data_IF_018343696775
#
_entry.id   IF_018343696775
#
_cell.length_a   1.000
_cell.length_b   1.000
_cell.length_c   1.000
_cell.angle_alpha   90.00
_cell.angle_beta   90.00
_cell.angle_gamma   90.00
#
_symmetry.space_group_name_H-M   'P 1'
#
loop_
_entity.id
_entity.type
_entity.pdbx_description
1 polymer ?
#
# COMPACT_ATOMS: atom_id res chain seq x y z
N UNK A 1 -37.64 -4.63 -11.63
CA UNK A 1 -38.69 -2.99 -12.40
C UNK A 1 -38.71 -2.49 -10.78
N UNK A 2 -37.78 -0.94 -10.88
CA UNK A 2 -37.70 -0.18 -9.70
C UNK A 2 -39.49 -0.25 -9.07
N UNK A 3 -39.80 -0.35 -7.72
CA UNK A 3 -40.71 -0.27 -7.38
C UNK A 3 -40.56 1.93 -7.33
N UNK A 4 -41.39 1.97 -7.51
CA UNK A 4 -41.28 3.72 -7.66
C UNK A 4 -42.04 3.89 -6.29
N UNK A 5 -40.17 4.84 -5.84
CA UNK A 5 -39.98 5.17 -3.99
C UNK A 5 -41.24 5.75 -3.10
N UNK A 6 -42.17 5.99 -3.83
CA UNK A 6 -43.12 6.80 -3.57
C UNK A 6 -44.90 6.28 -4.09
N UNK A 7 -44.96 5.23 -4.47
CA UNK A 7 -46.13 4.57 -4.55
C UNK A 7 -47.04 4.28 -3.85
N UNK A 8 -47.89 4.89 -3.64
CA UNK A 8 -48.65 4.59 -2.26
C UNK A 8 -50.62 3.76 -2.73
N UNK A 9 -50.46 2.51 -1.88
CA UNK A 9 -51.56 1.86 -2.04
C UNK A 9 -52.63 1.98 -1.04
N UNK A 10 -53.84 1.84 -1.93
CA UNK A 10 -54.81 2.03 -0.86
C UNK A 10 -55.42 0.96 0.08
N UNK A 11 -55.12 1.45 1.50
CA UNK A 11 -55.27 0.05 2.65
C UNK A 11 -56.61 -0.83 2.11
N UNK A 12 -57.39 -0.63 1.68
CA UNK A 12 -58.85 -0.70 1.19
C UNK A 12 -59.04 -1.92 0.31
N UNK A 13 -58.69 -1.24 -0.90
CA UNK A 13 -58.61 -1.65 -2.43
C UNK A 13 -57.59 -2.56 -2.27
N UNK A 14 -56.28 -2.36 -2.23
CA UNK A 14 -55.21 -2.28 -2.22
C UNK A 14 -54.46 -2.08 -3.80
N UNK A 15 -55.57 -1.03 -4.43
CA UNK A 15 -55.03 -0.87 -5.78
C UNK A 15 -54.24 0.58 -5.38
N UNK A 16 -53.68 1.04 -6.44
CA UNK A 16 -52.39 2.11 -6.06
C UNK A 16 -53.41 3.70 -6.27
N UNK A 17 -52.73 4.70 -4.73
CA UNK A 17 -53.45 5.66 -4.27
C UNK A 17 -52.46 6.69 -5.01
N UNK A 18 -53.59 7.04 -6.52
CA UNK A 18 -53.51 8.47 -7.10
C UNK A 18 -53.61 9.62 -6.37
N UNK A 19 -52.28 10.43 -6.61
CA UNK A 19 -52.78 11.22 -6.34
C UNK A 19 -53.68 12.46 -6.66
N UNK A 20 -54.63 13.49 -6.15
CA UNK A 20 -54.98 13.08 -4.61
C UNK A 20 -54.92 11.92 -3.47
N UNK A 21 -54.54 11.63 -2.80
CA UNK A 21 -55.08 10.88 -1.79
C UNK A 21 -55.25 11.10 -0.57
N UNK A 22 -55.96 10.41 0.37
CA UNK A 22 -56.60 10.84 1.49
C UNK A 22 -55.65 9.85 2.38
N UNK A 23 -55.03 10.26 3.47
CA UNK A 23 -53.87 9.95 5.08
C UNK A 23 -55.03 10.51 6.18
N UNK A 24 -55.06 9.08 6.54
CA UNK A 24 -56.23 9.16 8.03
C UNK A 24 -55.00 9.95 9.19
N UNK A 25 -55.92 10.96 10.12
CA UNK A 25 -54.49 11.76 10.89
C UNK A 25 -54.27 10.74 12.11
N UNK A 26 -55.41 9.48 12.53
CA UNK A 26 -55.41 8.96 13.78
C UNK A 26 -55.11 7.64 13.58
N UNK A 27 -54.99 7.24 11.97
CA UNK A 27 -54.76 5.98 11.61
C UNK A 27 -53.58 5.81 10.73
N UNK A 28 -52.42 5.14 10.27
CA UNK A 28 -51.66 5.30 9.74
C UNK A 28 -52.03 4.52 8.56
N UNK A 29 -53.54 4.71 7.73
CA UNK A 29 -53.99 4.34 6.57
C UNK A 29 -54.11 5.12 5.36
N UNK A 30 -53.88 4.96 4.67
CA UNK A 30 -53.92 5.47 2.98
C UNK A 30 -54.96 4.92 2.04
N UNK A 31 -55.88 6.00 1.54
CA UNK A 31 -57.00 5.82 1.23
C UNK A 31 -57.15 6.45 0.10
N UNK A 32 -57.87 6.01 -1.15
CA UNK A 32 -58.21 6.58 -2.57
C UNK A 32 -59.28 7.14 -2.45
N UNK A 33 -59.64 8.16 -2.98
CA UNK A 33 -60.66 9.23 -3.09
C UNK A 33 -62.05 8.52 -3.59
N UNK A 34 -61.86 7.15 -4.03
CA UNK A 34 -63.78 6.60 -4.27
C UNK A 34 -63.50 5.29 -3.14
N UNK A 35 -62.87 4.85 -2.53
CA UNK A 35 -62.51 4.20 -1.02
C UNK A 35 -63.16 5.15 0.05
N UNK A 36 -62.83 6.17 0.25
CA UNK A 36 -63.57 7.55 0.76
C UNK A 36 -64.19 8.20 0.91
N UNK A 37 -64.75 8.56 -0.37
CA UNK A 37 -66.24 8.65 -0.65
C UNK A 37 -66.91 7.87 -0.44
N UNK A 38 -66.76 6.32 -0.68
CA UNK A 38 -68.17 5.44 0.02
C UNK A 38 -67.92 5.23 1.08
N UNK A 39 -66.99 5.49 1.99
CA UNK A 39 -66.87 5.71 3.59
C UNK A 39 -66.62 4.05 4.19
N UNK A 40 -65.92 3.53 3.80
CA UNK A 40 -65.50 2.51 3.65
C UNK A 40 -64.31 2.64 5.12
N UNK A 41 -64.62 1.37 5.87
CA UNK A 41 -64.36 1.31 7.11
C UNK A 41 -63.40 -0.17 7.06
N UNK A 42 -62.36 -0.46 7.64
CA UNK A 42 -61.29 -1.32 7.94
C UNK A 42 -60.18 -1.56 9.27
N UNK A 43 -60.97 -2.23 9.90
CA UNK A 43 -59.47 -2.61 11.41
C UNK A 43 -60.14 -1.59 12.47
N UNK A 44 -59.24 -0.80 12.80
CA UNK A 44 -59.15 0.46 13.60
C UNK A 44 -59.57 1.82 12.70
N UNK A 45 -59.78 1.69 11.55
CA UNK A 45 -59.91 3.08 10.63
C UNK A 45 -61.31 3.09 10.54
N UNK A 46 -62.14 4.42 10.88
CA UNK A 46 -63.25 4.81 10.80
C UNK A 46 -63.32 6.00 9.84
N UNK A 47 -64.61 5.84 9.76
CA UNK A 47 -65.00 7.35 7.97
C UNK A 47 -65.22 8.82 8.89
N UNK A 48 -65.12 8.40 10.57
CA UNK A 48 -65.35 10.02 11.22
C UNK A 48 -64.01 10.57 12.08
N UNK A 49 -62.74 9.59 11.63
CA UNK A 49 -61.69 10.01 11.79
C UNK A 49 -60.91 11.04 11.54
N UNK A 50 -60.05 12.43 11.71
CA UNK A 50 -60.14 13.19 11.47
C UNK A 50 -58.92 12.47 9.79
N UNK A 51 -59.17 13.37 8.49
CA UNK A 51 -57.84 13.43 7.86
C UNK A 51 -57.55 14.55 7.01
N UNK A 52 -56.24 13.95 6.40
CA UNK A 52 -55.55 15.04 5.67
C UNK A 52 -55.40 14.58 3.98
N UNK A 53 -55.42 15.49 3.22
CA UNK A 53 -55.72 15.48 1.61
C UNK A 53 -53.80 15.27 1.22
N UNK A 54 -53.40 14.55 0.90
CA UNK A 54 -52.30 14.37 0.12
C UNK A 54 -51.86 15.09 -0.96
N UNK A 55 -51.29 16.19 -1.35
CA UNK A 55 -51.11 16.55 -3.04
C UNK A 55 -49.38 17.21 -3.18
N UNK A 56 -48.79 16.94 -4.14
CA UNK A 56 -47.66 17.13 -4.45
C UNK A 56 -47.49 18.38 -5.55
N UNK A 57 -48.71 19.10 -5.66
CA UNK A 57 -48.88 19.95 -7.09
C UNK A 57 -48.85 21.59 -5.93
N UNK A 58 -47.72 21.73 -5.71
CA UNK A 58 -46.62 22.72 -4.77
C UNK A 58 -45.61 22.78 -4.95
N UNK A 59 -44.87 23.95 -4.98
CA UNK A 59 -43.78 24.40 -5.20
C UNK A 59 -42.84 24.15 -4.20
N UNK A 60 -41.82 23.03 -4.22
CA UNK A 60 -41.13 23.23 -2.58
C UNK A 60 -39.97 24.59 -2.24
N UNK A 61 -39.72 24.82 -3.24
CA UNK A 61 -38.56 26.31 -3.11
C UNK A 61 -38.95 27.38 -3.80
N UNK A 62 -38.80 28.49 -2.76
CA UNK A 62 -39.42 30.11 -2.94
C UNK A 62 -38.37 30.07 -4.72
N UNK A 63 -39.70 30.60 -5.40
CA UNK A 63 -39.03 31.35 -6.43
C UNK A 63 -38.81 30.15 -7.75
N UNK A 64 -39.11 28.89 -6.99
CA UNK A 64 -38.84 27.77 -8.23
C UNK A 64 -40.79 27.33 -9.24
N UNK A 65 -40.92 27.64 -10.05
CA UNK A 65 -41.45 26.68 -11.10
C UNK A 65 -41.98 25.47 -11.13
N UNK A 66 -40.88 24.42 -9.94
CA UNK A 66 -41.39 23.22 -10.15
C UNK A 66 -41.97 22.52 -9.06
N UNK A 67 -43.39 21.86 -9.30
CA UNK A 67 -43.62 21.17 -8.14
C UNK A 67 -42.84 20.05 -7.68
N UNK A 68 -43.38 19.77 -6.47
CA UNK A 68 -43.02 18.74 -5.29
C UNK A 68 -42.86 17.65 -6.00
N UNK A 69 -43.86 17.10 -6.76
CA UNK A 69 -44.69 15.78 -7.62
C UNK A 69 -43.14 15.82 -8.47
N UNK A 70 -42.87 16.99 -9.48
CA UNK A 70 -41.40 16.83 -10.30
C UNK A 70 -39.87 16.67 -9.60
N UNK A 71 -39.93 17.20 -8.64
CA UNK A 71 -38.80 16.93 -7.73
C UNK A 71 -38.51 15.70 -7.26
N UNK A 72 -39.80 15.29 -6.81
CA UNK A 72 -40.13 13.63 -6.60
C UNK A 72 -39.16 12.57 -7.41
N UNK A 73 -39.75 13.35 -8.89
CA UNK A 73 -39.32 12.14 -10.08
C UNK A 73 -37.85 12.41 -10.53
N UNK A 74 -37.40 13.72 -10.49
CA UNK A 74 -36.19 14.19 -10.47
C UNK A 74 -35.05 13.43 -9.71
N UNK A 75 -35.26 13.33 -8.45
CA UNK A 75 -34.63 13.03 -7.22
C UNK A 75 -34.53 10.79 -7.34
N UNK A 76 -35.53 10.63 -7.87
CA UNK A 76 -36.07 8.98 -7.77
C UNK A 76 -35.54 8.18 -9.16
N UNK A 77 -35.39 9.18 -10.29
CA UNK A 77 -34.66 8.80 -11.45
C UNK A 77 -32.96 9.23 -11.35
N UNK A 78 -32.77 10.37 -10.56
CA UNK A 78 -31.04 10.41 -10.69
C UNK A 78 -30.77 9.32 -9.81
N UNK A 79 -31.60 8.98 -8.54
CA UNK A 79 -31.38 7.32 -7.91
C UNK A 79 -31.06 6.45 -8.85
N UNK A 80 -32.13 6.20 -9.73
CA UNK A 80 -32.29 5.16 -10.33
C UNK A 80 -31.12 4.96 -11.99
N UNK A 81 -31.01 6.00 -12.31
CA UNK A 81 -30.00 6.49 -13.74
C UNK A 81 -28.46 7.08 -13.52
N UNK A 82 -28.58 7.51 -12.33
CA UNK A 82 -27.17 8.09 -11.99
C UNK A 82 -26.80 9.57 -12.29
N UNK A 83 -26.28 10.19 -11.44
CA UNK A 83 -25.93 11.67 -11.84
C UNK A 83 -24.98 11.84 -12.75
N UNK A 84 -25.27 12.73 -14.15
CA UNK A 84 -24.78 13.28 -15.38
C UNK A 84 -25.35 12.16 -16.59
N UNK A 85 -26.60 11.41 -16.41
CA UNK A 85 -27.50 10.97 -17.19
C UNK A 85 -28.46 11.65 -17.49
N UNK A 86 -28.87 13.04 -17.84
CA UNK A 86 -29.60 13.70 -17.45
C UNK A 86 -30.72 13.78 -18.87
N UNK A 87 -30.55 13.07 -20.18
CA UNK A 87 -30.91 12.40 -21.13
C UNK A 87 -32.16 11.60 -20.51
N UNK A 88 -31.60 10.20 -19.81
CA UNK A 88 -33.07 9.52 -19.54
C UNK A 88 -33.73 10.11 -18.07
N UNK A 89 -33.35 11.20 -17.60
CA UNK A 89 -33.81 11.80 -16.37
C UNK A 89 -34.83 12.82 -17.12
N UNK A 90 -34.74 13.16 -17.91
CA UNK A 90 -35.73 14.48 -18.63
C UNK A 90 -36.65 13.23 -19.52
N UNK A 91 -36.42 12.31 -19.52
CA UNK A 91 -37.31 11.41 -20.19
C UNK A 91 -38.39 11.28 -19.01
N UNK A 92 -37.56 10.20 -17.98
CA UNK A 92 -38.43 10.16 -16.60
C UNK A 92 -39.49 11.16 -15.90
N UNK A 93 -39.23 12.68 -15.92
CA UNK A 93 -39.56 13.60 -15.47
C UNK A 93 -40.87 13.76 -16.44
N UNK A 94 -40.80 13.57 -17.77
CA UNK A 94 -41.82 14.06 -18.80
C UNK A 94 -42.03 15.68 -18.85
N UNK A 95 -42.20 16.19 -18.35
CA UNK A 95 -42.17 17.82 -18.07
C UNK A 95 -41.05 19.02 -18.50
N UNK A 96 -40.09 18.41 -18.18
CA UNK A 96 -38.77 18.96 -17.93
C UNK A 96 -37.45 18.67 -19.20
N UNK A 97 -36.90 19.21 -19.48
CA UNK A 97 -35.54 19.04 -20.19
C UNK A 97 -34.41 18.86 -19.66
N UNK A 98 -33.30 18.16 -20.04
CA UNK A 98 -32.02 18.13 -19.57
C UNK A 98 -31.46 19.23 -19.20
N UNK A 99 -31.56 20.25 -19.78
CA UNK A 99 -31.03 21.45 -19.16
C UNK A 99 -31.33 21.41 -18.27
N UNK A 100 -32.63 21.86 -17.97
CA UNK A 100 -33.69 22.72 -17.04
C UNK A 100 -33.29 21.46 -15.63
N UNK A 101 -33.47 20.38 -16.08
CA UNK A 101 -33.43 19.43 -14.83
C UNK A 101 -31.59 19.52 -14.38
N UNK A 102 -30.95 19.57 -15.28
CA UNK A 102 -29.34 19.72 -14.81
C UNK A 102 -29.24 21.14 -13.62
N UNK A 103 -29.56 21.89 -14.70
CA UNK A 103 -29.55 23.83 -13.42
C UNK A 103 -30.23 23.70 -12.51
N UNK A 104 -31.42 23.44 -12.35
CA UNK A 104 -32.33 23.18 -11.52
C UNK A 104 -31.70 22.38 -9.97
N UNK A 105 -31.54 20.92 -10.37
CA UNK A 105 -30.65 20.14 -9.32
C UNK A 105 -29.30 20.98 -8.67
N UNK A 106 -28.45 21.87 -9.90
CA UNK A 106 -27.13 22.17 -9.55
C UNK A 106 -27.27 23.30 -8.50
N UNK A 107 -28.75 24.29 -8.92
CA UNK A 107 -28.92 25.32 -8.14
C UNK A 107 -30.15 24.90 -6.65
N UNK A 108 -30.23 24.03 -6.42
CA UNK A 108 -31.21 23.63 -5.37
C UNK A 108 -30.64 22.78 -4.25
N UNK A 109 -29.92 21.55 -5.07
CA UNK A 109 -29.00 20.75 -4.02
C UNK A 109 -28.05 20.74 -3.77
N UNK A 110 -26.91 21.78 -4.84
CA UNK A 110 -25.82 21.43 -4.61
C UNK A 110 -24.61 22.95 -4.48
N UNK A 111 -25.59 23.89 -5.23
CA UNK A 111 -25.32 25.32 -4.61
C UNK A 111 -25.75 25.97 -3.13
N UNK A 112 -27.31 25.93 -3.70
CA UNK A 112 -28.04 26.31 -2.43
C UNK A 112 -29.14 25.31 -1.15
N UNK A 113 -28.03 24.98 -0.79
CA UNK A 113 -28.51 23.61 -0.26
C UNK A 113 -29.00 24.36 1.07
N UNK A 114 -30.76 24.41 1.33
CA UNK A 114 -31.54 25.34 2.19
C UNK A 114 -31.97 24.47 3.77
N UNK A 115 -31.82 22.92 3.84
CA UNK A 115 -31.84 22.32 4.93
C UNK A 115 -30.85 22.55 5.74
N UNK A 116 -30.40 23.05 7.38
CA UNK A 116 -29.92 22.75 7.87
C UNK A 116 -29.59 21.60 8.94
N UNK A 117 -30.76 20.70 8.25
CA UNK A 117 -30.64 19.34 8.74
C UNK A 117 -29.90 18.57 7.75
N UNK A 118 -29.30 18.74 6.98
CA UNK A 118 -28.50 18.35 5.75
C UNK A 118 -27.32 18.59 6.05
N UNK A 119 -26.64 19.18 7.23
CA UNK A 119 -25.47 19.02 7.56
C UNK A 119 -24.87 17.90 8.74
N UNK A 120 -25.07 16.89 8.01
CA UNK A 120 -25.14 15.56 8.94
C UNK A 120 -24.23 15.63 9.07
N UNK A 121 -22.97 16.22 8.39
CA UNK A 121 -21.37 16.13 8.06
C UNK A 121 -20.75 17.53 9.14
N UNK A 122 -20.18 17.13 10.60
CA UNK A 122 -19.45 18.04 11.16
C UNK A 122 -19.16 18.70 10.36
N UNK A 123 -18.65 20.36 10.13
CA UNK A 123 -18.15 20.86 9.20
C UNK A 123 -16.20 21.24 10.15
N UNK A 124 -15.74 20.41 8.99
CA UNK A 124 -14.25 20.12 9.83
C UNK A 124 -13.64 21.85 9.28
N UNK A 125 -12.56 21.75 9.73
CA UNK A 125 -11.42 23.00 9.24
C UNK A 125 -10.95 22.76 7.80
N UNK A 126 -10.64 20.83 7.67
CA UNK A 126 -10.60 20.75 6.40
C UNK A 126 -11.45 21.29 5.42
N UNK A 127 -12.91 21.12 5.47
CA UNK A 127 -13.86 21.64 4.55
C UNK A 127 -14.04 23.08 4.30
N UNK A 128 -13.53 24.02 5.96
CA UNK A 128 -14.00 25.41 6.01
C UNK A 128 -12.58 25.72 4.78
N UNK A 129 -11.07 25.03 4.96
CA UNK A 129 -10.04 25.47 4.60
C UNK A 129 -9.30 24.90 3.65
N UNK A 130 -10.12 24.69 2.31
CA UNK A 130 -10.01 24.26 1.31
C UNK A 130 -8.09 24.32 1.21
N UNK A 131 -7.62 23.16 1.60
CA UNK A 131 -5.70 23.47 1.20
C UNK A 131 -5.83 23.81 -0.46
N UNK A 132 -5.01 24.91 -0.80
CA UNK A 132 -4.20 24.96 -2.31
C UNK A 132 -4.09 23.32 -2.42
N UNK A 133 -4.84 22.88 -3.78
CA UNK A 133 -4.00 21.49 -4.08
C UNK A 133 -2.56 21.84 -4.44
N UNK A 134 -1.76 21.62 -3.29
CA UNK A 134 -0.14 21.50 -4.03
C UNK A 134 0.18 20.28 -4.95
N UNK A 135 -0.06 20.83 -6.71
CA UNK A 135 -0.10 19.96 -7.40
C UNK A 135 0.96 19.15 -7.30
N UNK A 136 0.85 17.84 -7.03
CA UNK A 136 1.84 16.31 -6.91
C UNK A 136 2.93 16.56 -8.39
N UNK A 137 3.92 16.82 -7.92
CA UNK A 137 4.79 17.20 -9.07
C UNK A 137 5.10 15.04 -9.04
N UNK A 138 4.10 14.36 -9.56
CA UNK A 138 4.54 13.19 -10.02
C UNK A 138 5.52 13.50 -11.19
N UNK A 139 6.93 12.49 -10.50
CA UNK A 139 7.89 11.86 -10.98
C UNK A 139 6.84 11.24 -12.64
N UNK A 140 7.17 11.50 -13.26
CA UNK A 140 6.59 10.78 -14.48
C UNK A 140 7.81 9.63 -15.35
N UNK A 141 8.43 9.34 -14.15
CA UNK A 141 9.70 8.04 -13.89
C UNK A 141 8.80 7.41 -13.12
N UNK A 142 7.87 6.72 -13.42
CA UNK A 142 6.96 5.28 -12.75
C UNK A 142 7.88 4.84 -12.08
N UNK A 143 7.95 4.87 -10.66
CA UNK A 143 8.09 4.57 -9.67
C UNK A 143 8.36 2.58 -10.30
N UNK A 144 9.47 2.64 -10.52
CA UNK A 144 9.78 0.51 -10.89
C UNK A 144 9.48 0.09 -9.86
N UNK A 145 9.44 0.89 -8.66
CA UNK A 145 9.18 -0.07 -7.05
C UNK A 145 7.61 -0.05 -6.68
N UNK A 146 6.42 -0.99 -6.13
CA UNK A 146 7.22 -2.78 -6.99
C UNK A 146 7.20 -2.94 -8.50
N UNK A 147 7.95 -3.31 -9.27
CA UNK A 147 7.99 -3.51 -10.93
C UNK A 147 6.59 -4.35 -10.92
N UNK A 148 5.85 -3.83 -12.04
CA UNK A 148 4.33 -3.64 -11.90
C UNK A 148 4.00 -5.05 -13.45
N UNK A 149 5.59 -5.37 -14.14
CA UNK A 149 5.54 -6.08 -15.27
C UNK A 149 6.67 -7.04 -15.06
N UNK A 150 6.67 -8.32 -15.11
CA UNK A 150 7.81 -8.70 -14.82
C UNK A 150 7.80 -10.04 -15.90
N UNK A 151 6.95 -9.72 -16.93
CA UNK A 151 7.35 -10.85 -18.27
C UNK A 151 8.76 -11.03 -19.07
N UNK A 152 9.58 -9.96 -18.62
CA UNK A 152 11.20 -10.38 -19.29
C UNK A 152 12.07 -9.58 -18.03
N UNK A 153 11.97 -10.23 -17.21
CA UNK A 153 13.20 -9.16 -16.57
C UNK A 153 13.47 -10.72 -15.95
N UNK A 154 14.83 -11.42 -15.95
CA UNK A 154 15.46 -12.45 -15.37
C UNK A 154 16.14 -11.93 -13.67
N UNK A 155 15.84 -10.55 -13.12
CA UNK A 155 16.65 -10.19 -12.04
C UNK A 155 15.62 -9.62 -11.07
N UNK A 156 14.28 -10.47 -10.88
CA UNK A 156 13.07 -10.48 -10.46
C UNK A 156 13.25 -11.90 -9.67
N UNK A 157 14.29 -12.75 -9.41
CA UNK A 157 14.34 -14.12 -9.16
C UNK A 157 12.92 -15.13 -9.62
N UNK A 158 12.56 -14.77 -10.67
CA UNK A 158 11.01 -15.37 -10.59
C UNK A 158 9.51 -14.97 -10.06
N UNK A 159 9.31 -13.87 -9.28
CA UNK A 159 8.50 -12.94 -8.97
C UNK A 159 7.44 -12.87 -9.51
N UNK A 160 6.35 -12.92 -9.80
CA UNK A 160 5.06 -12.89 -11.27
C UNK A 160 4.26 -11.57 -10.09
N UNK A 161 4.24 -10.15 -10.68
CA UNK A 161 3.81 -9.01 -10.18
C UNK A 161 2.19 -9.07 -10.11
N UNK A 162 1.57 -10.15 -11.09
CA UNK A 162 0.07 -10.12 -11.11
C UNK A 162 -0.28 -10.97 -10.28
N UNK A 163 0.50 -12.00 -9.73
CA UNK A 163 -0.50 -13.14 -8.77
C UNK A 163 0.49 -13.01 -7.30
N UNK A 164 1.38 -11.62 -7.08
CA UNK A 164 1.92 -11.90 -6.20
C UNK A 164 2.53 -12.62 -5.22
N UNK A 165 3.11 -13.87 -6.36
CA UNK A 165 3.82 -15.27 -6.34
C UNK A 165 5.35 -15.07 -6.63
N UNK A 166 5.91 -15.87 -6.13
CA UNK A 166 7.20 -16.63 -6.57
C UNK A 166 7.15 -17.93 -7.58
N UNK A 167 7.56 -17.83 -8.99
CA UNK A 167 7.77 -19.22 -9.65
C UNK A 167 8.68 -20.58 -8.83
N UNK A 168 9.13 -19.88 -7.81
CA UNK A 168 9.94 -21.02 -7.40
C UNK A 168 9.61 -20.62 -5.29
N UNK A 169 8.79 -21.61 -4.34
CA UNK A 169 8.37 -20.82 -3.45
C UNK A 169 9.39 -21.70 -2.74
N UNK A 170 9.83 -21.25 -1.67
CA UNK A 170 10.78 -21.70 -0.50
C UNK A 170 10.08 -23.08 -0.30
N UNK A 171 10.81 -24.24 -0.20
CA UNK A 171 9.78 -25.68 0.00
C UNK A 171 8.61 -25.94 -0.69
N UNK A 172 9.50 -25.57 -1.99
CA UNK A 172 7.86 -25.78 -3.22
C UNK A 172 8.24 -27.04 -3.05
N UNK A 173 8.52 -28.18 -2.45
CA UNK A 173 8.19 -29.74 -2.34
C UNK A 173 7.29 -30.14 -1.30
N UNK A 174 7.13 -29.25 -0.69
CA UNK A 174 6.65 -29.33 1.08
C UNK A 174 5.24 -30.41 1.04
N UNK A 175 4.70 -30.25 -0.29
CA UNK A 175 3.53 -31.29 -0.99
C UNK A 175 3.92 -32.93 -1.14
N UNK A 176 4.98 -32.88 -1.49
CA UNK A 176 5.51 -34.34 -1.72
C UNK A 176 5.58 -35.24 -0.46
N UNK A 177 5.72 -34.68 0.54
CA UNK A 177 5.15 -35.22 2.10
C UNK A 177 4.02 -36.33 2.00
N UNK A 178 2.78 -36.34 1.19
CA UNK A 178 1.75 -36.46 1.48
C UNK A 178 2.05 -37.92 0.04
N UNK A 179 3.02 -38.02 -0.43
CA UNK A 179 2.94 -39.08 -1.68
C UNK A 179 2.80 -40.52 -1.13
N UNK A 180 2.48 -40.75 0.22
CA UNK A 180 2.39 -42.04 0.83
C UNK A 180 1.07 -42.95 -0.09
N UNK A 181 1.66 -44.06 -0.62
CA UNK A 181 0.60 -44.81 -1.00
C UNK A 181 -0.26 -45.43 -0.14
N UNK A 182 -1.66 -44.92 0.06
CA UNK A 182 -2.42 -45.32 0.73
C UNK A 182 -3.13 -47.24 0.44
N UNK A 183 -2.19 -47.57 0.74
CA UNK A 183 -2.88 -49.38 1.06
C UNK A 183 -4.31 -49.33 1.90
N UNK A 184 -4.75 -49.06 1.48
CA UNK A 184 -6.44 -49.99 1.71
C UNK A 184 -7.10 -50.83 2.26
N UNK A 185 -6.43 -51.16 3.90
CA UNK A 185 -6.84 -51.62 5.00
C UNK A 185 -8.27 -51.14 5.93
N UNK A 186 -9.15 -51.66 5.88
CA UNK A 186 -10.56 -50.84 6.22
C UNK A 186 -11.01 -51.33 7.62
N UNK A 187 -9.80 -51.37 8.04
CA UNK A 187 -9.16 -51.39 9.71
C UNK A 187 -9.03 -49.57 10.05
N UNK A 188 -10.02 -48.92 11.04
CA UNK A 188 -9.99 -47.75 11.17
C UNK A 188 -8.55 -47.50 12.56
N UNK A 189 -7.19 -47.72 11.36
CA UNK A 189 -6.23 -47.44 12.33
C UNK A 189 -6.04 -45.98 13.09
N UNK A 190 -6.38 -46.00 14.28
CA UNK A 190 -6.24 -45.11 15.26
C UNK A 190 -4.64 -43.94 15.01
N UNK A 191 -3.63 -44.90 14.83
CA UNK A 191 -1.75 -45.03 14.72
C UNK A 191 -2.11 -44.14 13.33
N UNK A 192 -2.60 -44.36 12.09
CA UNK A 192 -2.46 -43.95 10.73
C UNK A 192 -3.87 -42.46 11.01
N UNK A 193 -4.36 -42.27 11.65
CA UNK A 193 -5.28 -41.16 12.15
C UNK A 193 -4.67 -39.97 12.44
N UNK A 194 -3.75 -40.68 13.55
CA UNK A 194 -2.84 -39.54 14.07
C UNK A 194 -1.38 -39.70 13.47
N UNK A 195 -1.14 -40.13 12.47
CA UNK A 195 0.51 -40.09 11.56
C UNK A 195 -0.54 -39.04 10.53
N UNK A 196 -1.49 -38.84 9.56
CA UNK A 196 -2.52 -38.23 8.85
C UNK A 196 -2.25 -36.81 9.38
N UNK A 197 -2.66 -36.56 10.81
CA UNK A 197 -3.06 -35.56 11.39
C UNK A 197 -1.05 -34.96 11.71
N UNK A 198 -0.52 -35.66 12.03
CA UNK A 198 0.93 -34.84 12.21
C UNK A 198 1.63 -34.87 10.94
N UNK A 199 1.02 -35.07 9.88
CA UNK A 199 1.64 -34.63 8.33
C UNK A 199 1.07 -33.59 8.25
N UNK A 200 -0.62 -33.28 8.54
CA UNK A 200 -0.48 -31.97 7.82
C UNK A 200 -0.19 -30.89 9.09
N UNK A 201 -0.13 -30.87 9.77
CA UNK A 201 0.72 -30.13 11.24
C UNK A 201 1.83 -29.87 11.04
N UNK A 202 2.54 -31.02 9.86
CA UNK A 202 3.73 -30.58 9.80
C UNK A 202 4.12 -29.64 8.57
N UNK A 203 3.06 -29.88 7.41
CA UNK A 203 2.71 -29.13 6.15
C UNK A 203 2.83 -27.79 6.74
N UNK A 204 1.85 -28.10 7.49
CA UNK A 204 1.28 -26.47 8.34
C UNK A 204 2.52 -25.68 8.93
N UNK A 205 3.30 -26.26 9.37
CA UNK A 205 4.49 -26.07 9.79
C UNK A 205 5.47 -25.18 8.64
N UNK A 206 5.88 -25.34 7.49
CA UNK A 206 6.43 -25.31 6.32
C UNK A 206 5.48 -24.51 5.48
N UNK A 207 4.29 -24.47 5.40
CA UNK A 207 3.24 -23.01 5.10
C UNK A 207 3.55 -21.97 5.76
N UNK A 208 3.65 -21.96 6.81
CA UNK A 208 3.91 -20.83 8.15
C UNK A 208 4.98 -20.41 7.56
N UNK A 209 6.35 -20.95 8.10
CA UNK A 209 7.61 -20.85 7.48
C UNK A 209 7.71 -19.70 6.05
N UNK A 210 7.17 -20.77 5.08
CA UNK A 210 7.27 -20.05 3.17
C UNK A 210 6.55 -18.62 3.48
N UNK A 211 5.56 -18.65 4.21
CA UNK A 211 4.64 -17.21 4.55
C UNK A 211 5.42 -15.95 5.66
N UNK A 212 6.15 -16.23 6.95
CA UNK A 212 7.23 -15.87 7.38
C UNK A 212 8.23 -15.25 6.42
N UNK A 213 8.76 -16.21 5.74
CA UNK A 213 9.56 -15.41 4.56
C UNK A 213 8.97 -14.38 3.92
N UNK A 214 7.86 -14.53 3.01
CA UNK A 214 7.37 -13.94 2.11
C UNK A 214 6.80 -12.13 2.59
N UNK A 215 6.53 -12.61 4.45
CA UNK A 215 6.66 -11.16 4.66
C UNK A 215 8.19 -10.56 5.12
N UNK A 216 9.04 -11.11 5.23
CA UNK A 216 10.35 -10.46 5.12
C UNK A 216 10.66 -9.76 4.31
N UNK A 217 10.58 -10.72 3.25
CA UNK A 217 10.71 -10.10 1.68
C UNK A 217 10.09 -9.08 1.45
N UNK A 218 8.77 -9.15 1.87
CA UNK A 218 7.67 -7.62 1.56
C UNK A 218 8.31 -6.55 1.66
N UNK A 219 8.42 -7.08 3.84
CA UNK A 219 8.63 -5.80 4.32
C UNK A 219 10.16 -4.96 4.33
N UNK A 220 10.67 -6.04 3.67
CA UNK A 220 12.51 -5.34 3.40
C UNK A 220 12.60 -4.64 1.63
N UNK A 221 11.48 -5.20 0.93
CA UNK A 221 11.73 -5.07 -0.49
C UNK A 221 12.96 -5.48 -1.24
N UNK A 222 13.39 -6.83 -0.85
CA UNK A 222 13.82 -8.00 -1.27
C UNK A 222 13.92 -8.60 -2.39
N UNK A 223 12.42 -8.41 -3.23
CA UNK A 223 12.40 -8.80 -4.64
C UNK A 223 13.28 -8.51 -5.63
N UNK A 224 13.99 -7.78 -5.18
CA UNK A 224 15.78 -6.75 -6.11
C UNK A 224 16.66 -7.03 -5.79
N UNK A 225 17.73 -8.18 -5.73
CA UNK A 225 18.55 -8.17 -5.13
C UNK A 225 19.69 -7.16 -5.78
N UNK A 226 19.54 -6.67 -6.78
CA UNK A 226 20.73 -5.35 -7.09
C UNK A 226 20.30 -4.41 -6.44
N UNK A 227 19.09 -4.17 -6.22
CA UNK A 227 18.66 -2.77 -5.37
C UNK A 227 19.13 -2.95 -4.03
N UNK A 228 19.25 -4.24 -3.29
CA UNK A 228 20.05 -4.37 -1.68
C UNK A 228 21.07 -4.30 -2.06
N UNK A 229 21.71 -5.08 -2.63
CA UNK A 229 23.44 -4.59 -2.86
C UNK A 229 23.52 -3.18 -3.53
N UNK A 230 22.82 -2.40 -4.34
CA UNK A 230 23.26 -1.06 -4.03
C UNK A 230 23.27 -0.25 -3.18
N UNK A 231 22.23 -0.41 -2.29
CA UNK A 231 21.82 0.50 -1.05
C UNK A 231 23.05 -0.37 -0.36
N UNK A 232 23.35 -1.67 0.19
CA UNK A 232 24.70 -1.75 0.67
C UNK A 232 25.77 -0.96 0.55
N UNK A 233 25.80 -1.12 -0.12
CA UNK A 233 27.24 0.00 -1.04
C UNK A 233 27.00 1.09 -0.85
N UNK A 234 26.22 1.92 -0.43
CA UNK A 234 26.21 3.21 0.42
C UNK A 234 27.19 3.16 1.72
N UNK A 235 27.04 1.76 2.55
CA UNK A 235 27.59 1.81 3.69
C UNK A 235 29.13 1.53 3.41
N UNK A 236 29.61 0.46 2.44
CA UNK A 236 30.85 0.18 1.92
C UNK A 236 31.58 0.98 2.48
N UNK A 237 31.99 2.25 2.44
CA UNK A 237 32.89 3.25 3.44
C UNK A 237 32.96 3.38 4.63
N UNK A 238 32.33 2.98 5.54
CA UNK A 238 32.25 3.21 7.04
C UNK A 238 32.09 1.79 7.82
N UNK A 239 31.23 1.26 6.88
CA UNK A 239 30.81 -0.14 7.70
C UNK A 239 30.94 -0.71 6.85
N UNK A 240 32.53 -1.53 6.52
CA UNK A 240 33.11 -2.40 5.51
C UNK A 240 32.26 -3.70 5.04
N UNK A 241 31.41 -3.60 4.24
CA UNK A 241 30.53 -4.84 3.08
C UNK A 241 30.51 -6.13 4.33
N UNK A 242 32.00 -6.85 4.61
CA UNK A 242 31.43 -7.92 5.52
C UNK A 242 30.86 -7.71 6.68
N UNK A 243 30.78 -6.31 7.20
CA UNK A 243 30.02 -6.17 8.40
C UNK A 243 28.67 -6.25 7.98
N UNK A 244 28.26 -5.57 6.79
CA UNK A 244 26.79 -4.74 6.56
C UNK A 244 26.10 -6.04 6.56
N UNK A 245 26.63 -7.39 5.45
CA UNK A 245 26.39 -8.08 4.90
C UNK A 245 25.64 -9.46 6.14
N UNK A 246 26.24 -9.32 7.42
CA UNK A 246 26.36 -10.14 8.39
C UNK A 246 24.93 -9.53 8.92
N UNK A 247 24.91 -8.19 8.93
CA UNK A 247 23.60 -7.43 9.89
C UNK A 247 22.64 -7.58 9.19
N UNK A 248 22.61 -8.08 7.53
CA UNK A 248 21.10 -8.65 6.95
C UNK A 248 20.66 -9.83 7.87
N UNK A 249 20.82 -10.20 8.48
CA UNK A 249 20.06 -11.34 9.35
C UNK A 249 19.32 -10.73 10.65
N UNK A 250 19.34 -9.54 11.38
CA UNK A 250 18.74 -8.86 11.93
C UNK A 250 17.05 -8.13 11.27
N UNK A 251 17.43 -8.10 9.65
CA UNK A 251 16.11 -8.19 8.54
C UNK A 251 14.62 -9.03 9.62
N UNK A 252 15.12 -10.54 10.22
CA UNK A 252 13.92 -10.93 10.38
C UNK A 252 13.26 -10.35 12.04
N UNK A 253 13.98 -9.70 12.50
CA UNK A 253 13.47 -8.80 14.14
C UNK A 253 12.87 -7.79 14.17
N UNK A 254 13.05 -6.86 12.70
CA UNK A 254 12.63 -5.40 12.40
C UNK A 254 11.92 -5.19 11.29
N UNK A 255 11.39 -4.17 11.24
CA UNK A 255 10.58 -4.04 10.40
C UNK A 255 11.61 -3.27 9.17
N UNK A 256 10.94 -3.02 7.84
CA UNK A 256 12.41 -2.51 7.07
C UNK A 256 12.47 -0.81 7.72
N UNK A 257 11.70 -0.22 7.86
CA UNK A 257 11.87 1.38 8.55
C UNK A 257 12.72 1.37 9.40
N UNK A 258 12.19 0.15 10.55
CA UNK A 258 13.35 0.19 11.98
C UNK A 258 15.25 -0.52 11.37
N UNK A 259 15.32 -1.21 10.22
CA UNK A 259 15.90 -1.63 9.87
C UNK A 259 17.12 -0.67 9.01
N UNK A 260 16.25 -0.09 8.29
CA UNK A 260 17.13 1.37 7.46
C UNK A 260 17.54 2.20 8.67
N UNK A 261 17.09 2.63 9.57
CA UNK A 261 17.15 3.60 10.84
C UNK A 261 18.23 2.81 11.43
N UNK A 262 17.90 1.89 11.83
CA UNK A 262 19.21 1.02 12.37
C UNK A 262 20.73 0.99 11.87
N UNK A 263 20.47 0.55 10.66
CA UNK A 263 22.38 1.05 9.27
C UNK A 263 22.29 2.49 9.44
N UNK A 264 21.68 3.02 9.28
CA UNK A 264 21.80 4.97 9.02
C UNK A 264 22.52 5.33 10.34
N UNK A 265 21.85 4.73 11.70
CA UNK A 265 22.34 5.08 12.87
C UNK A 265 24.23 4.12 13.04
N UNK A 266 24.42 3.43 12.67
CA UNK A 266 25.48 2.79 12.59
C UNK A 266 26.19 3.34 12.14
N UNK A 267 26.40 3.70 10.92
CA UNK A 267 26.84 4.37 9.99
C UNK A 267 27.33 5.89 10.45
N UNK A 268 26.34 6.64 11.16
CA UNK A 268 26.35 7.64 11.31
C UNK A 268 27.66 7.87 13.03
N UNK A 269 27.50 6.69 13.85
CA UNK A 269 28.21 6.57 14.51
C UNK A 269 29.67 6.28 14.34
N UNK A 270 29.66 4.92 13.60
CA UNK A 270 31.24 5.15 12.83
C UNK A 270 31.74 6.71 12.31
N UNK A 271 31.09 6.98 11.65
CA UNK A 271 31.40 8.07 11.30
C UNK A 271 31.82 9.59 12.54
N UNK A 272 31.07 9.59 13.02
CA UNK A 272 31.32 10.57 14.30
C UNK A 272 32.76 9.43 15.35
N UNK A 273 32.43 8.40 15.19
CA UNK A 273 33.81 8.28 16.05
C UNK A 273 35.61 8.29 15.07
N UNK A 274 35.21 8.13 13.46
CA UNK A 274 36.38 8.13 13.25
C UNK A 274 36.47 9.86 13.05
N UNK A 275 35.32 10.37 12.96
CA UNK A 275 35.84 12.07 13.57
C UNK A 275 36.63 12.85 14.54
N UNK A 276 35.73 12.08 15.44
CA UNK A 276 36.62 12.08 16.94
C UNK A 276 37.83 11.41 16.98
N UNK A 277 38.61 10.80 16.84
CA UNK A 277 39.96 10.00 16.69
C UNK A 277 40.60 11.16 15.76
N UNK A 278 40.16 11.54 14.92
CA UNK A 278 41.00 12.37 13.98
C UNK A 278 41.16 14.21 14.80
N UNK A 279 40.14 14.45 15.32
CA UNK A 279 40.30 15.54 16.15
C UNK A 279 41.42 15.25 17.43
N UNK A 280 41.42 14.36 17.78
CA UNK A 280 42.13 13.65 18.76
C UNK A 280 43.69 13.63 18.41
N UNK A 281 43.85 13.29 17.25
CA UNK A 281 45.34 13.03 16.31
C UNK A 281 45.52 14.44 16.30
N UNK A 282 44.75 15.63 15.77
CA UNK A 282 44.76 17.14 15.98
C UNK A 282 45.35 17.67 17.24
N UNK A 283 44.90 17.32 18.05
CA UNK A 283 44.78 17.84 19.35
C UNK A 283 46.42 17.58 20.20
N UNK A 284 46.54 15.53 19.98
CA UNK A 284 47.85 14.82 20.72
C UNK A 284 49.25 16.43 19.56
N UNK A 285 49.31 16.50 18.27
CA UNK A 285 50.12 16.97 17.47
C UNK A 285 50.08 18.77 17.74
N UNK A 286 48.98 19.20 18.64
CA UNK A 286 48.92 20.57 18.84
C UNK A 286 48.46 21.67 18.05
N UNK A 287 47.56 20.51 17.16
CA UNK A 287 46.66 21.68 16.16
C UNK A 287 45.26 22.46 17.05
N UNK A 288 45.58 23.31 17.38
CA UNK A 288 44.22 23.90 17.95
C UNK A 288 43.04 25.05 16.84
N UNK A 289 43.35 24.94 15.39
CA UNK A 289 42.84 25.26 14.28
C UNK A 289 42.18 24.10 13.25
N UNK A 290 41.10 24.10 13.07
CA UNK A 290 40.80 23.29 11.75
C UNK A 290 41.08 23.90 10.31
N UNK A 291 41.68 25.35 10.06
CA UNK A 291 41.98 25.55 8.91
C UNK A 291 43.94 24.98 9.10
N UNK A 292 44.12 25.00 10.24
CA UNK A 292 45.38 24.28 10.46
C UNK A 292 45.86 23.13 10.11
N UNK A 293 44.48 22.28 10.25
CA UNK A 293 44.55 20.64 10.59
C UNK A 293 43.86 20.28 8.71
N UNK A 294 43.41 20.94 7.82
CA UNK A 294 43.41 21.22 6.56
C UNK A 294 44.80 20.82 6.07
N UNK A 295 45.70 21.76 6.45
CA UNK A 295 47.21 21.87 5.58
C UNK A 295 47.96 20.49 6.50
N UNK A 296 47.52 20.24 7.74
CA UNK A 296 48.47 19.20 8.46
C UNK A 296 47.94 17.73 7.44
N UNK A 297 46.85 17.72 7.16
CA UNK A 297 46.44 16.51 6.44
C UNK A 297 47.03 16.64 5.23
N UNK A 298 47.26 17.43 4.34
CA UNK A 298 47.69 17.68 2.78
C UNK A 298 49.23 17.05 3.31
N UNK A 299 49.64 17.88 3.97
CA UNK A 299 51.44 17.33 4.39
C UNK A 299 51.56 15.78 4.47
N UNK A 300 50.95 15.64 5.83
CA UNK A 300 50.80 14.40 6.39
C UNK A 300 50.72 13.54 4.94
N UNK A 301 49.63 13.22 4.43
CA UNK A 301 49.48 12.48 2.87
C UNK A 301 50.82 12.77 2.47
N UNK A 302 51.15 14.23 1.68
CA UNK A 302 52.05 13.60 1.11
C UNK A 302 54.04 13.25 1.64
N UNK A 303 53.72 13.81 2.96
CA UNK A 303 55.16 12.62 3.37
C UNK A 303 54.41 11.16 3.58
N UNK A 304 52.95 10.59 3.32
CA UNK A 304 52.93 9.64 3.25
C UNK A 304 53.02 9.03 2.07
N UNK A 305 52.83 9.63 1.22
CA UNK A 305 52.89 8.91 -0.36
C UNK A 305 54.77 9.21 -0.61
N UNK A 306 55.76 10.05 -0.49
CA UNK A 306 56.74 10.52 -0.46
C UNK A 306 57.55 9.12 0.29
N UNK A 307 57.08 8.63 1.51
CA UNK A 307 57.61 7.65 2.39
C UNK A 307 57.26 6.02 1.79
N UNK A 308 56.03 5.86 1.23
CA UNK A 308 55.85 4.82 0.63
C UNK A 308 56.83 4.50 -1.11
N UNK A 309 57.02 5.23 -1.64
CA UNK A 309 58.00 5.58 -2.71
C UNK A 309 59.25 5.56 -2.14
N UNK A 310 59.74 5.85 -1.51
CA UNK A 310 61.37 5.40 -0.60
C UNK A 310 61.55 4.05 -0.31
N UNK A 311 59.79 3.57 0.50
CA UNK A 311 60.26 1.83 0.88
C UNK A 311 60.03 1.22 -0.29
N UNK A 312 59.52 1.85 -1.42
CA UNK A 312 59.13 0.95 -2.69
C UNK A 312 60.64 0.93 -3.35
N UNK A 313 61.30 2.08 -3.74
CA UNK A 313 62.27 1.96 -4.26
C UNK A 313 63.52 1.71 -3.80
N UNK A 314 63.59 1.82 -1.72
CA UNK A 314 64.40 0.86 -1.28
C UNK A 314 64.17 -0.60 -1.72
N UNK A 315 63.17 -1.19 -1.85
CA UNK A 315 62.72 -2.74 -2.22
C UNK A 315 63.17 -2.77 -3.34
N UNK A 316 63.21 -2.00 -4.26
CA UNK A 316 63.32 -2.53 -5.89
C UNK A 316 65.09 -2.53 -5.93
N UNK A 317 65.97 -1.69 -5.20
CA UNK A 317 66.84 -1.63 -5.16
C UNK A 317 67.68 -2.81 -4.19
N UNK A 318 67.52 -3.34 -2.77
CA UNK A 318 67.33 -4.63 -2.16
C UNK A 318 67.13 -5.89 -3.26
N UNK A 319 66.27 -5.87 -4.00
CA UNK A 319 65.83 -7.08 -4.89
C UNK A 319 66.70 -7.12 -6.46
N UNK A 320 67.17 -6.33 -6.72
CA UNK A 320 67.92 -5.84 -7.60
C UNK A 320 69.86 -6.30 -7.01
N UNK A 321 70.15 -5.68 -6.17
CA UNK A 321 70.80 -6.02 -5.27
C UNK A 321 71.02 -7.78 -5.17
N UNK A 322 70.13 -8.12 -4.70
CA UNK A 322 69.93 -10.03 -3.99
C UNK A 322 70.21 -10.32 -5.69
N UNK A 323 69.60 -10.15 -6.79
CA UNK A 323 69.58 -10.73 -8.20
C UNK A 323 70.91 -10.43 -8.81
N UNK A 324 72.04 -9.72 -8.24
CA UNK A 324 73.51 -9.38 -8.38
C UNK A 324 74.20 -10.38 -7.79
N UNK A 325 73.71 -10.34 -6.80
CA UNK A 325 74.43 -10.69 -5.79
C UNK A 325 75.41 -12.07 -5.51
N UNK A 326 76.80 -12.37 -6.21
CA UNK A 326 77.35 -13.58 -6.62
C UNK A 326 77.46 -15.05 -5.24
N UNK A 327 76.66 -14.92 -4.32
CA UNK A 327 76.67 -15.69 -3.24
C UNK A 327 75.51 -16.88 -3.29
N UNK A 328 74.89 -16.99 -4.26
CA UNK A 328 73.47 -17.75 -4.35
C UNK A 328 74.10 -18.64 -5.94
N UNK A 329 75.26 -18.79 -5.88
CA UNK A 329 75.27 -19.73 -7.09
C UNK A 329 75.88 -20.86 -6.46
N UNK A 330 76.24 -21.44 -4.98
CA UNK A 330 77.15 -22.78 -5.05
C UNK A 330 76.84 -23.30 -3.84
N UNK A 331 75.24 -23.82 -4.00
CA UNK A 331 74.64 -24.91 -2.93
C UNK A 331 74.01 -26.06 -4.16
N UNK A 332 74.25 -26.13 -5.35
CA UNK A 332 73.65 -27.21 -6.07
C UNK A 332 74.08 -27.76 -7.18
N UNK A 333 75.47 -28.43 -6.65
CA UNK A 333 75.81 -29.48 -7.52
C UNK A 333 76.77 -30.50 -6.23
N UNK A 334 76.32 -31.54 -6.03
CA UNK A 334 76.78 -32.40 -5.05
C UNK A 334 75.74 -33.46 -4.53
N UNK A 335 75.10 -34.05 -5.55
CA UNK A 335 75.02 -35.80 -5.00
C UNK A 335 74.09 -36.18 -6.72
N UNK A 336 75.26 -36.46 -7.14
CA UNK A 336 74.93 -37.45 -8.34
C UNK A 336 76.29 -38.57 -8.35
N UNK A 337 75.83 -39.67 -8.06
CA UNK A 337 76.22 -40.90 -8.90
C UNK A 337 78.07 -41.39 -7.99
N UNK A 338 77.68 -42.57 -7.60
CA UNK A 338 78.53 -43.74 -7.51
C UNK A 338 79.65 -44.19 -6.55
N UNK A 339 79.22 -45.20 -5.63
CA UNK A 339 79.82 -46.56 -5.74
C UNK A 339 79.32 -47.34 -5.12
N UNK A 340 79.25 -48.79 -5.77
CA UNK A 340 79.21 -49.85 -5.76
C UNK A 340 79.06 -50.78 -4.01
#
# INVERSE_FOLDING_TARGET
MASDLLQVNCDICNDVAHEPYIECCECDMNLCCTCFSSGKEKDLHKNDHNYAIRRNDFPLFDNCNWSAKEECKLLSSLSTYGYGNWEEISKSVHTRTKLECQEHYKKYYVEKVQYEELKLLPETDQSLFSKPLTPYLYNTVLSTNPPRNNQTDQLLAGYNAYRSEFELSYDHNAENMFNFEDSYSDEEDECMEALKVSLVSALNTRLRERQRRYKIIQNHGLIMPNKLLSWLKMFDTTLLRVKSEKLLSFMQFMTGMQFDTFMESLNLEEELFSKIIRLCEYRKNGIKTLYSAKLFMQLKQQNELAFKEQKYATAVMIKKFESQSPVKSKFWFGNVLKRN
#
